data_IF_204492164222
#
_entry.id   IF_204492164222
#
_cell.length_a   1.000
_cell.length_b   1.000
_cell.length_c   1.000
_cell.angle_alpha   90.00
_cell.angle_beta   90.00
_cell.angle_gamma   90.00
#
_symmetry.space_group_name_H-M   'P 1'
#
loop_
_entity.id
_entity.type
_entity.pdbx_description
1 polymer ?
#
# COMPACT_ATOMS: atom_id res chain seq x y z
N UNK A 1 -37.55 17.26 22.54
CA UNK A 1 -36.09 17.10 22.63
C UNK A 1 -36.12 15.37 23.66
N UNK A 2 -36.30 14.24 22.86
CA UNK A 2 -35.95 13.02 23.76
C UNK A 2 -35.34 12.06 21.90
N UNK A 3 -34.42 12.23 21.64
CA UNK A 3 -33.29 11.76 20.63
C UNK A 3 -32.46 10.62 21.10
N UNK A 4 -32.54 10.81 22.35
CA UNK A 4 -31.13 10.38 23.19
C UNK A 4 -31.08 9.05 23.66
N UNK A 5 -31.95 7.90 24.04
CA UNK A 5 -32.18 7.01 24.71
C UNK A 5 -32.77 5.71 23.71
N UNK A 6 -32.26 5.64 22.79
CA UNK A 6 -32.64 4.42 21.10
C UNK A 6 -30.95 3.77 21.24
N UNK A 7 -29.83 4.46 21.57
CA UNK A 7 -28.45 3.73 21.48
C UNK A 7 -28.57 3.13 22.77
N UNK A 8 -28.47 3.66 24.04
CA UNK A 8 -27.78 3.49 25.30
C UNK A 8 -28.11 1.73 25.17
N UNK A 9 -29.42 0.85 24.76
CA UNK A 9 -29.70 -0.73 25.04
C UNK A 9 -28.66 -1.18 24.00
N UNK A 10 -28.96 -0.93 22.91
CA UNK A 10 -27.90 -1.85 21.88
C UNK A 10 -26.51 -1.96 22.64
N UNK A 11 -26.06 -0.46 22.97
CA UNK A 11 -24.72 -0.44 23.45
C UNK A 11 -24.01 -0.96 24.78
N UNK A 12 -24.80 -1.03 25.29
CA UNK A 12 -24.59 -1.43 26.71
C UNK A 12 -24.88 -3.21 26.76
N UNK A 13 -25.25 -3.70 25.73
CA UNK A 13 -25.72 -5.63 25.11
C UNK A 13 -24.13 -5.30 24.52
N UNK A 14 -23.87 -4.83 23.93
CA UNK A 14 -22.53 -4.96 22.80
C UNK A 14 -21.79 -4.84 23.82
N UNK A 15 -21.28 -3.93 24.47
CA UNK A 15 -20.21 -4.19 25.22
C UNK A 15 -20.09 -5.33 26.35
N UNK A 16 -21.05 -6.10 26.94
CA UNK A 16 -21.15 -7.03 27.69
C UNK A 16 -20.96 -8.14 27.24
N UNK A 17 -21.17 -8.23 25.40
CA UNK A 17 -20.97 -9.65 24.79
C UNK A 17 -19.50 -9.40 24.35
N UNK A 18 -19.25 -8.23 23.77
CA UNK A 18 -17.73 -8.49 23.79
C UNK A 18 -16.85 -8.66 24.69
N UNK A 19 -16.61 -7.99 25.83
CA UNK A 19 -16.35 -8.16 26.98
C UNK A 19 -16.15 -9.80 27.16
N UNK A 20 -17.16 -10.78 27.46
CA UNK A 20 -17.63 -12.18 27.53
C UNK A 20 -16.61 -12.63 26.33
N UNK A 21 -17.01 -12.28 25.18
CA UNK A 21 -16.25 -13.05 23.55
C UNK A 21 -14.56 -12.60 23.37
N UNK A 22 -14.35 -11.40 24.18
CA UNK A 22 -12.62 -11.15 23.54
C UNK A 22 -12.57 -10.72 22.56
N UNK A 23 -12.23 -9.60 22.50
CA UNK A 23 -11.63 -9.57 20.79
C UNK A 23 -10.11 -8.52 20.63
N UNK A 24 -8.93 -9.35 20.08
CA UNK A 24 -7.80 -9.01 19.79
C UNK A 24 -7.04 -9.05 18.64
N UNK A 25 -5.96 -8.41 18.57
CA UNK A 25 -5.34 -8.01 17.46
C UNK A 25 -3.76 -8.50 17.83
N UNK A 26 -3.06 -9.56 16.97
CA UNK A 26 -1.91 -10.24 17.35
C UNK A 26 -1.10 -9.68 15.93
N UNK A 27 0.15 -10.29 16.15
CA UNK A 27 1.38 -9.89 14.48
C UNK A 27 0.98 -10.75 14.39
N UNK A 28 0.68 -12.28 14.85
CA UNK A 28 -0.08 -13.32 13.69
C UNK A 28 -1.16 -12.64 12.71
N UNK A 29 -1.91 -11.98 12.71
CA UNK A 29 -3.10 -11.28 12.23
C UNK A 29 -2.22 -10.54 10.99
N UNK A 30 -1.01 -10.46 11.17
CA UNK A 30 -0.41 -9.00 10.22
C UNK A 30 0.51 -9.80 9.41
N UNK A 31 0.83 -11.13 9.75
CA UNK A 31 1.89 -11.69 9.30
C UNK A 31 1.65 -12.35 8.05
N UNK A 32 1.99 -12.60 6.82
CA UNK A 32 1.43 -12.76 5.48
C UNK A 32 2.05 -14.34 5.53
N UNK A 33 1.35 -15.01 4.93
CA UNK A 33 1.18 -16.99 4.45
C UNK A 33 2.14 -16.50 3.48
N UNK A 34 3.04 -18.01 3.35
CA UNK A 34 3.98 -18.58 2.10
C UNK A 34 3.74 -17.93 0.91
N UNK A 35 2.15 -18.69 0.43
CA UNK A 35 1.49 -18.53 -0.71
C UNK A 35 1.87 -17.24 -1.05
N UNK A 36 1.24 -16.15 -0.18
CA UNK A 36 1.51 -14.23 -0.48
C UNK A 36 2.48 -13.88 -0.87
N UNK A 37 3.56 -14.34 -0.01
CA UNK A 37 4.61 -13.88 0.10
C UNK A 37 5.60 -14.45 -0.91
N UNK A 38 5.47 -15.96 -1.39
CA UNK A 38 5.51 -16.03 -3.47
C UNK A 38 4.56 -14.74 -4.17
N UNK A 39 3.93 -14.63 -4.11
CA UNK A 39 3.03 -13.96 -4.95
C UNK A 39 3.33 -12.32 -5.16
N UNK A 40 3.57 -12.09 -3.75
CA UNK A 40 4.37 -10.50 -3.85
C UNK A 40 5.44 -10.59 -4.65
N UNK A 41 6.33 -11.76 -3.91
CA UNK A 41 7.85 -11.45 -4.73
C UNK A 41 7.67 -11.40 -6.15
N UNK A 42 6.68 -12.23 -6.90
CA UNK A 42 6.93 -12.50 -8.20
C UNK A 42 5.97 -10.87 -8.59
N UNK A 43 4.97 -10.40 -8.05
CA UNK A 43 4.57 -8.93 -8.17
C UNK A 43 5.50 -8.14 -8.52
N UNK A 44 6.06 -8.17 -7.17
CA UNK A 44 7.12 -6.42 -6.81
C UNK A 44 8.40 -7.06 -8.52
N UNK A 45 8.70 -8.12 -8.40
CA UNK A 45 9.98 -8.04 -9.60
C UNK A 45 9.71 -8.23 -10.86
N UNK A 46 8.32 -8.55 -11.08
CA UNK A 46 7.90 -7.68 -12.72
C UNK A 46 7.94 -6.47 -12.38
N UNK A 47 7.50 -6.09 -11.55
CA UNK A 47 7.38 -4.23 -11.55
C UNK A 47 8.68 -3.89 -11.30
N UNK A 48 9.63 -4.30 -11.04
CA UNK A 48 11.06 -3.70 -10.91
C UNK A 48 11.43 -4.21 -12.80
N UNK A 49 11.56 -4.93 -12.95
CA UNK A 49 11.74 -5.19 -14.24
C UNK A 49 10.86 -4.20 -15.41
N UNK A 50 10.07 -4.08 -15.11
CA UNK A 50 9.08 -2.95 -16.25
C UNK A 50 9.31 -1.59 -15.59
N UNK A 51 9.76 -0.92 -14.28
CA UNK A 51 10.49 0.10 -14.20
C UNK A 51 11.62 -0.21 -15.13
N UNK A 52 12.47 -0.97 -15.36
CA UNK A 52 13.91 -0.79 -15.83
C UNK A 52 13.93 -0.56 -17.21
N UNK A 53 12.78 -1.70 -17.86
CA UNK A 53 12.48 -1.18 -18.84
C UNK A 53 12.18 0.60 -19.83
N UNK A 54 11.26 1.05 -18.35
CA UNK A 54 11.18 2.33 -19.04
C UNK A 54 12.12 3.39 -18.61
N UNK A 55 13.08 2.83 -17.58
CA UNK A 55 14.58 3.88 -17.19
C UNK A 55 15.73 3.26 -18.52
N UNK A 56 15.62 2.60 -18.90
CA UNK A 56 16.61 2.20 -20.56
C UNK A 56 15.79 2.75 -21.55
N UNK A 57 14.35 2.66 -21.75
CA UNK A 57 13.50 3.72 -22.70
C UNK A 57 14.11 5.06 -22.63
N UNK A 58 14.14 5.62 -21.65
CA UNK A 58 14.61 7.03 -21.22
C UNK A 58 16.23 6.87 -21.41
N UNK A 59 17.22 6.25 -21.33
CA UNK A 59 18.50 6.44 -21.48
C UNK A 59 18.82 6.32 -22.70
N UNK A 60 18.45 5.77 -23.85
CA UNK A 60 17.94 5.33 -25.19
C UNK A 60 17.45 7.08 -25.93
N UNK A 61 16.23 7.71 -25.00
CA UNK A 61 15.91 8.33 -25.79
C UNK A 61 14.78 8.59 -26.62
N UNK A 62 14.15 7.18 -26.41
CA UNK A 62 12.81 6.36 -27.08
C UNK A 62 11.80 7.22 -26.71
N UNK A 63 11.45 7.59 -25.53
CA UNK A 63 10.42 7.47 -24.45
C UNK A 63 9.68 8.77 -25.16
N UNK A 64 8.61 8.60 -25.64
CA UNK A 64 7.38 9.62 -25.99
C UNK A 64 6.95 10.44 -24.77
N UNK A 65 7.42 12.13 -24.67
CA UNK A 65 6.55 12.42 -23.72
C UNK A 65 4.98 12.27 -23.92
N UNK A 66 4.65 12.56 -22.51
CA UNK A 66 3.07 12.86 -22.54
C UNK A 66 2.89 14.39 -22.73
N UNK A 67 1.64 15.16 -23.30
CA UNK A 67 1.31 16.02 -23.73
C UNK A 67 1.46 16.92 -22.44
N UNK A 68 2.27 18.50 -22.41
CA UNK A 68 2.58 19.03 -21.31
C UNK A 68 3.65 19.12 -20.79
N UNK A 69 4.35 17.43 -20.91
CA UNK A 69 5.55 16.58 -19.94
C UNK A 69 6.46 16.45 -20.50
N UNK A 70 8.00 17.19 -20.13
CA UNK A 70 9.21 17.15 -20.31
C UNK A 70 9.39 15.21 -20.39
N UNK A 71 10.39 15.16 -21.35
CA UNK A 71 10.49 13.44 -21.21
C UNK A 71 11.04 12.67 -19.28
N UNK A 72 12.03 13.61 -18.70
CA UNK A 72 12.41 12.53 -17.04
C UNK A 72 10.76 13.26 -16.57
N UNK A 73 10.31 14.25 -16.74
CA UNK A 73 8.60 14.28 -15.79
C UNK A 73 7.68 12.99 -16.25
N UNK A 74 7.93 13.00 -17.62
CA UNK A 74 7.11 11.48 -18.02
C UNK A 74 7.26 10.58 -17.75
N UNK A 75 8.48 9.85 -17.64
CA UNK A 75 9.39 8.78 -16.78
C UNK A 75 8.87 9.03 -15.86
N UNK A 76 9.02 10.06 -14.52
CA UNK A 76 8.68 10.08 -12.99
C UNK A 76 7.03 9.71 -12.79
N UNK A 77 6.56 10.34 -13.72
CA UNK A 77 4.53 10.06 -13.90
C UNK A 77 4.50 8.31 -14.02
N UNK A 78 5.18 7.70 -15.48
CA UNK A 78 5.05 6.60 -15.58
C UNK A 78 5.12 5.59 -14.35
N UNK A 79 6.49 5.38 -13.94
CA UNK A 79 6.97 4.96 -12.81
C UNK A 79 6.10 5.22 -11.65
N UNK A 80 5.99 6.50 -11.27
CA UNK A 80 5.11 6.72 -10.09
C UNK A 80 3.50 6.24 -10.15
N UNK A 81 2.80 5.99 -11.60
CA UNK A 81 2.12 5.28 -11.70
C UNK A 81 1.83 3.65 -11.81
N UNK A 82 3.06 3.27 -12.23
CA UNK A 82 3.62 1.62 -11.82
C UNK A 82 3.28 1.63 -11.02
N UNK A 83 4.24 2.29 -10.18
CA UNK A 83 4.29 1.77 -8.37
C UNK A 83 2.82 2.05 -7.61
N UNK A 84 2.13 2.69 -7.91
CA UNK A 84 0.98 2.53 -7.44
C UNK A 84 0.34 1.82 -7.65
N UNK A 85 -0.08 1.39 -8.70
CA UNK A 85 -0.63 0.23 -9.35
C UNK A 85 -0.21 -0.84 -9.23
N UNK A 86 0.81 -1.28 -8.65
CA UNK A 86 1.59 -2.61 -8.10
C UNK A 86 1.62 -2.78 -6.67
N UNK A 87 1.11 -1.21 -5.71
CA UNK A 87 1.02 -1.24 -4.72
C UNK A 87 -0.63 -1.93 -4.43
N UNK A 88 -1.44 -1.30 -5.10
CA UNK A 88 -2.97 -1.91 -5.76
C UNK A 88 -2.99 -3.20 -5.58
N UNK A 89 -2.84 -3.69 -6.72
CA UNK A 89 -2.62 -5.05 -7.00
C UNK A 89 -2.41 -5.75 -5.91
N UNK A 90 -0.93 -5.64 -5.11
CA UNK A 90 -0.44 -6.33 -4.23
C UNK A 90 -1.29 -6.15 -2.85
N UNK A 91 -2.21 -5.14 -2.60
CA UNK A 91 -3.16 -5.20 -1.60
C UNK A 91 -4.37 -5.57 -1.75
N UNK A 92 -4.81 -5.82 -3.01
CA UNK A 92 -6.06 -6.90 -3.64
C UNK A 92 -5.53 -8.35 -3.52
N UNK A 93 -4.82 -9.32 -3.44
CA UNK A 93 -4.15 -9.97 -3.63
C UNK A 93 -3.96 -10.33 -2.06
N UNK A 94 -3.67 -9.58 -1.16
CA UNK A 94 -3.53 -9.68 0.12
C UNK A 94 -5.25 -9.77 0.88
N UNK A 95 -6.01 -8.75 0.63
CA UNK A 95 -7.70 -8.46 1.18
C UNK A 95 -7.95 -9.95 0.95
N UNK A 96 -7.79 -10.47 -0.84
CA UNK A 96 -8.39 -11.76 -1.26
C UNK A 96 -8.06 -13.01 -0.61
N UNK A 97 -6.79 -13.00 -0.03
CA UNK A 97 -6.11 -14.27 0.63
C UNK A 97 -6.13 -14.45 2.39
N UNK A 98 -6.90 -13.21 2.59
CA UNK A 98 -7.55 -13.00 4.24
C UNK A 98 -8.11 -14.34 4.60
N UNK A 99 -7.96 -14.77 6.12
CA UNK A 99 -8.99 -15.51 6.14
C UNK A 99 -9.90 -14.35 7.05
N UNK A 100 -11.87 -14.92 6.75
CA UNK A 100 -12.41 -13.92 7.33
C UNK A 100 -12.63 -13.70 8.85
N UNK A 101 -11.90 -14.59 9.51
CA UNK A 101 -11.97 -14.60 11.19
C UNK A 101 -10.51 -13.68 11.21
N UNK A 102 -9.76 -12.92 10.07
CA UNK A 102 -8.55 -11.92 10.94
C UNK A 102 -8.84 -10.81 11.51
N UNK A 103 -8.46 -10.30 12.36
CA UNK A 103 -9.29 -9.41 13.32
C UNK A 103 -9.37 -8.11 12.33
N UNK A 104 -8.07 -7.76 12.35
CA UNK A 104 -7.36 -6.45 11.06
C UNK A 104 -9.04 -6.52 10.31
N UNK A 105 -8.89 -7.60 9.62
CA UNK A 105 -10.10 -7.50 7.82
C UNK A 105 -11.67 -7.04 9.20
N UNK A 106 -11.86 -7.83 9.79
CA UNK A 106 -13.13 -7.77 10.70
C UNK A 106 -13.10 -6.39 11.07
N UNK A 107 -12.40 -5.25 11.61
CA UNK A 107 -12.29 -3.99 12.02
C UNK A 107 -11.99 -3.07 11.09
N UNK A 108 -11.83 -3.62 9.92
CA UNK A 108 -11.93 -2.63 8.75
C UNK A 108 -13.33 -2.77 7.70
N UNK A 109 -13.74 -4.19 7.82
CA UNK A 109 -15.46 -4.32 7.19
C UNK A 109 -16.17 -3.47 8.08
N UNK A 110 -16.25 -3.69 9.40
CA UNK A 110 -17.22 -3.28 10.77
C UNK A 110 -17.28 -1.94 10.37
N UNK A 111 -15.81 -0.86 10.18
CA UNK A 111 -16.03 0.60 10.15
C UNK A 111 -16.11 1.05 11.04
N UNK A 112 -14.81 -0.31 11.98
CA UNK A 112 -14.67 0.88 13.48
C UNK A 112 -13.10 1.21 13.15
N UNK A 113 -12.02 0.95 12.98
CA UNK A 113 -11.08 0.89 12.60
C UNK A 113 -10.10 0.72 11.36
N UNK A 114 -9.31 1.49 10.84
CA UNK A 114 -8.55 0.88 10.32
C UNK A 114 -9.56 0.70 8.48
N UNK A 115 -8.49 0.19 7.35
CA UNK A 115 -8.89 0.53 6.10
C UNK A 115 -8.26 -0.69 5.34
N UNK A 116 -8.80 -0.94 4.02
CA UNK A 116 -7.81 -2.18 3.22
C UNK A 116 -6.44 -2.04 3.11
N UNK A 117 -6.45 -0.68 2.84
CA UNK A 117 -5.05 0.17 2.70
C UNK A 117 -3.68 -0.15 4.22
N UNK A 118 -4.55 0.11 5.20
CA UNK A 118 -3.54 -0.06 6.77
C UNK A 118 -3.24 -1.39 6.60
N UNK A 119 -4.03 -2.50 6.18
CA UNK A 119 -3.88 -4.24 6.14
C UNK A 119 -3.00 -4.33 5.15
N UNK A 120 -2.95 -3.63 3.86
CA UNK A 120 -2.19 -4.19 2.64
C UNK A 120 -0.96 -3.74 2.99
N UNK A 121 -0.92 -2.70 3.67
CA UNK A 121 0.56 -1.58 3.95
C UNK A 121 1.60 -2.90 5.74
N UNK A 122 0.49 -3.18 6.01
CA UNK A 122 0.83 -3.79 6.91
C UNK A 122 1.59 -5.15 6.85
N UNK A 123 0.53 -6.28 6.02
CA UNK A 123 1.13 -7.48 5.50
C UNK A 123 1.77 -7.33 4.54
N UNK A 124 2.07 -7.08 3.40
CA UNK A 124 2.57 -6.91 2.29
C UNK A 124 3.60 -5.80 1.60
N UNK A 125 3.19 -4.67 1.51
CA UNK A 125 4.00 -3.38 1.11
C UNK A 125 3.63 -2.27 1.55
N UNK A 126 4.02 -0.92 1.76
CA UNK A 126 3.78 0.38 2.58
C UNK A 126 3.79 0.99 0.78
N UNK A 127 4.59 0.81 0.07
CA UNK A 127 4.99 1.46 -1.35
C UNK A 127 5.56 3.40 -1.29
N UNK A 128 5.56 3.22 -2.58
CA UNK A 128 6.72 4.44 -2.58
C UNK A 128 5.99 5.70 -2.22
N UNK A 129 7.12 6.36 -1.52
CA UNK A 129 6.94 7.43 -0.70
C UNK A 129 6.85 8.61 -1.43
N UNK A 130 6.34 9.90 -1.52
CA UNK A 130 6.12 11.34 -2.64
C UNK A 130 6.03 12.08 -1.26
N UNK A 131 7.50 13.29 -1.91
CA UNK A 131 7.51 14.20 -1.08
C UNK A 131 7.20 15.64 -1.96
N UNK A 132 6.25 16.46 -1.64
CA UNK A 132 5.78 17.37 -2.94
C UNK A 132 5.37 16.72 -3.93
N UNK A 133 4.82 15.85 -4.04
CA UNK A 133 4.41 15.23 -5.16
C UNK A 133 5.18 14.51 -6.29
N UNK A 134 6.66 14.51 -5.93
CA UNK A 134 7.24 13.42 -6.71
C UNK A 134 7.77 12.53 -5.12
N UNK A 135 9.13 11.42 -6.26
CA UNK A 135 10.05 10.73 -5.26
C UNK A 135 10.84 11.46 -4.45
N UNK A 136 11.26 10.75 -3.66
CA UNK A 136 12.25 11.68 -2.96
C UNK A 136 13.53 12.23 -3.76
N UNK A 137 13.65 13.74 -3.51
CA UNK A 137 14.56 14.65 -4.27
C UNK A 137 15.81 14.33 -4.29
N UNK A 138 16.91 14.48 -5.08
CA UNK A 138 18.34 14.46 -5.00
C UNK A 138 18.84 15.66 -3.94
N UNK A 139 18.75 15.38 -2.48
CA UNK A 139 19.48 15.99 -1.48
C UNK A 139 21.07 16.04 -1.49
N UNK A 140 21.85 15.22 -2.56
CA UNK A 140 23.05 15.27 -2.68
C UNK A 140 23.56 15.40 -4.19
N UNK A 141 24.65 15.51 -4.48
CA UNK A 141 25.05 15.76 -5.42
C UNK A 141 24.29 14.51 -6.50
N UNK A 142 23.33 14.80 -7.48
CA UNK A 142 22.54 14.03 -8.52
C UNK A 142 22.51 12.51 -7.51
N UNK A 143 22.01 12.72 -6.31
CA UNK A 143 21.26 11.15 -6.09
C UNK A 143 20.76 11.74 -4.27
N UNK A 144 19.52 10.47 -3.75
CA UNK A 144 19.28 10.76 -2.84
C UNK A 144 19.66 10.60 -1.68
N UNK A 145 20.37 9.32 -1.43
CA UNK A 145 21.34 9.16 -0.25
C UNK A 145 22.96 8.83 -0.89
N UNK A 146 23.89 9.36 0.15
CA UNK A 146 25.11 8.89 0.01
C UNK A 146 25.40 7.32 -0.07
N UNK A 147 24.62 6.63 0.29
CA UNK A 147 24.36 5.21 -0.11
C UNK A 147 24.51 4.58 -1.54
N UNK A 148 23.97 5.67 -2.34
CA UNK A 148 23.01 5.72 -3.18
C UNK A 148 24.60 6.03 -4.51
N UNK A 149 24.61 5.47 -5.89
CA UNK A 149 25.48 5.95 -6.65
C UNK A 149 24.95 6.90 -7.43
N UNK A 150 25.94 7.70 -8.37
CA UNK A 150 25.69 8.91 -8.84
C UNK A 150 24.54 8.64 -10.07
N UNK A 151 23.48 9.41 -10.35
CA UNK A 151 22.59 9.46 -10.98
C UNK A 151 21.53 8.07 -10.74
N UNK A 152 21.14 7.61 -9.88
CA UNK A 152 20.26 6.73 -9.55
C UNK A 152 19.10 7.11 -9.30
#
# INVERSE_FOLDING_TARGET
>A
MRLGLGWWRPSRFNARFIGNHGFSIGVDDVQPGESLNQKKKITIDEGYEKCHELIALYSKGDLIPQPGCNRAQTLESQISCLLNKLRETAGDDCMSTLHWRNSPLIMSQCGSKGSPINISQMVVCVGQQSVGGRRAPNGFIDRTLPHFPINS
#
